data_IF_766360967543
#
_entry.id   IF_766360967543
#
_cell.length_a   1.000
_cell.length_b   1.000
_cell.length_c   1.000
_cell.angle_alpha   90.00
_cell.angle_beta   90.00
_cell.angle_gamma   90.00
#
_symmetry.space_group_name_H-M   'P 1'
#
loop_
_entity.id
_entity.type
_entity.pdbx_description
1 polymer ?
#
# COMPACT_ATOMS: atom_id res chain seq x y z
N UNK A 1 27.10 4.76 -7.80
CA UNK A 1 25.90 4.64 -8.29
C UNK A 1 25.65 6.03 -8.98
N UNK A 2 24.48 5.68 -10.47
CA UNK A 2 24.34 6.82 -10.98
C UNK A 2 23.68 7.77 -10.73
N UNK A 3 23.67 9.09 -11.03
CA UNK A 3 23.06 10.07 -9.93
C UNK A 3 21.88 10.54 -11.69
N UNK A 4 20.66 10.72 -11.27
CA UNK A 4 19.38 10.70 -12.19
C UNK A 4 18.93 12.28 -12.21
N UNK A 5 18.60 12.56 -13.13
CA UNK A 5 18.02 14.06 -12.99
C UNK A 5 16.97 14.04 -13.66
N UNK A 6 15.76 14.37 -12.44
CA UNK A 6 14.24 14.57 -13.53
C UNK A 6 14.00 16.22 -13.53
N UNK A 7 14.17 16.52 -14.86
CA UNK A 7 13.59 17.73 -15.35
C UNK A 7 12.40 18.09 -15.81
N UNK A 8 11.99 19.19 -16.27
CA UNK A 8 10.92 19.63 -17.22
C UNK A 8 12.02 19.84 -18.86
N UNK A 9 10.78 19.73 -20.03
CA UNK A 9 11.85 20.26 -21.45
C UNK A 9 11.04 21.52 -21.58
N UNK A 10 10.23 22.21 -20.58
CA UNK A 10 9.39 23.07 -20.76
C UNK A 10 10.41 24.11 -20.09
N UNK A 11 10.86 24.15 -18.86
CA UNK A 11 11.07 25.21 -17.96
C UNK A 11 12.99 24.34 -17.73
N UNK A 12 13.71 25.47 -17.19
CA UNK A 12 14.86 26.14 -17.08
C UNK A 12 15.25 25.62 -15.53
N UNK A 13 13.70 25.37 -15.00
CA UNK A 13 14.10 24.51 -13.05
C UNK A 13 14.94 23.91 -12.97
N UNK A 14 15.99 23.64 -11.83
CA UNK A 14 17.04 22.51 -11.52
C UNK A 14 16.20 21.56 -11.60
N UNK A 15 14.76 21.39 -11.27
CA UNK A 15 14.27 19.40 -10.44
C UNK A 15 14.47 18.98 -9.55
N UNK A 16 14.29 17.68 -9.39
CA UNK A 16 14.62 16.59 -8.80
C UNK A 16 16.18 15.83 -9.41
N UNK A 17 17.15 15.76 -8.28
CA UNK A 17 18.16 14.68 -8.07
C UNK A 17 17.61 13.61 -7.46
N UNK A 18 17.71 12.49 -8.01
CA UNK A 18 18.00 11.16 -7.22
C UNK A 18 19.47 10.73 -7.26
N UNK A 19 19.96 10.31 -5.50
CA UNK A 19 21.39 9.73 -5.83
C UNK A 19 21.08 9.32 -4.70
N UNK A 20 22.38 8.28 -4.47
CA UNK A 20 22.24 7.49 -3.35
C UNK A 20 23.35 8.11 -1.72
N UNK A 21 23.67 8.97 -1.94
CA UNK A 21 24.32 10.22 -0.74
C UNK A 21 23.49 11.10 -0.29
N UNK A 22 23.05 11.28 0.77
CA UNK A 22 22.61 12.01 1.30
C UNK A 22 23.61 13.19 1.64
N UNK A 23 22.60 14.72 1.50
CA UNK A 23 23.37 16.08 2.29
C UNK A 23 23.11 16.28 3.47
N UNK A 24 23.73 17.16 4.01
CA UNK A 24 23.06 16.67 6.33
C UNK A 24 21.83 17.64 5.89
N UNK A 25 21.12 18.89 5.09
CA UNK A 25 20.39 19.62 4.48
C UNK A 25 18.88 18.49 4.71
N UNK A 26 19.35 17.41 3.81
CA UNK A 26 18.65 16.32 3.30
C UNK A 26 17.96 15.57 4.54
N UNK A 27 19.05 15.03 5.58
CA UNK A 27 18.98 14.39 6.46
C UNK A 27 17.62 15.37 7.57
N UNK A 28 17.33 16.43 7.18
CA UNK A 28 15.62 17.16 8.39
C UNK A 28 14.79 16.43 7.76
N UNK A 29 14.63 16.24 6.48
CA UNK A 29 13.48 15.21 6.16
C UNK A 29 13.43 13.73 6.59
N UNK A 30 12.51 13.45 7.56
CA UNK A 30 11.89 12.12 7.80
C UNK A 30 11.12 11.50 6.68
N UNK A 31 10.48 12.12 6.27
CA UNK A 31 9.28 11.86 4.93
C UNK A 31 9.88 12.46 3.82
N UNK A 32 10.21 11.98 2.92
CA UNK A 32 9.99 12.52 1.69
C UNK A 32 8.69 12.87 0.88
N UNK A 33 7.71 11.68 0.74
CA UNK A 33 6.76 12.06 0.33
C UNK A 33 5.26 11.47 1.07
N UNK A 34 4.48 12.11 0.29
CA UNK A 34 3.16 11.31 0.24
C UNK A 34 2.75 10.96 -0.93
N UNK A 35 2.35 9.40 -1.49
CA UNK A 35 1.79 8.52 -2.81
C UNK A 35 0.58 8.15 -2.48
N UNK A 36 -0.39 8.47 -3.88
CA UNK A 36 -1.40 7.66 -3.59
C UNK A 36 -1.77 6.84 -4.64
N UNK A 37 -2.95 6.03 -4.90
CA UNK A 37 -3.25 5.45 -5.76
C UNK A 37 -4.52 5.40 -5.61
N UNK A 38 -5.17 5.98 -6.22
CA UNK A 38 -7.12 5.56 -6.65
C UNK A 38 -7.32 4.49 -7.48
N UNK A 39 -6.52 3.75 -8.55
CA UNK A 39 -6.68 2.91 -9.39
C UNK A 39 -6.56 0.97 -8.70
N UNK A 40 -6.66 0.91 -7.88
CA UNK A 40 -6.74 -0.35 -6.96
C UNK A 40 -7.87 -0.81 -6.75
N UNK A 41 -7.92 -1.96 -6.26
CA UNK A 41 -9.36 -2.79 -6.06
C UNK A 41 -8.21 -3.82 -5.17
N UNK A 42 -8.93 -3.96 -3.86
CA UNK A 42 -8.71 -4.59 -2.85
C UNK A 42 -9.71 -6.37 -3.20
N UNK A 43 -8.92 -7.64 -3.28
CA UNK A 43 -9.36 -8.84 -3.10
C UNK A 43 -9.29 -9.42 -1.80
N UNK A 44 -9.91 -9.63 -0.94
CA UNK A 44 -9.79 -10.39 -0.08
C UNK A 44 -10.59 -12.17 0.14
N UNK A 45 -9.25 -12.94 0.44
CA UNK A 45 -9.26 -14.39 0.05
C UNK A 45 -9.68 -14.65 1.57
N UNK A 46 -10.89 -15.02 1.71
CA UNK A 46 -11.41 -15.70 2.96
C UNK A 46 -11.13 -16.95 4.09
N UNK A 47 -10.50 -17.10 5.03
CA UNK A 47 -10.84 -18.38 6.02
C UNK A 47 -10.38 -19.11 5.02
N UNK A 48 -8.64 -18.91 4.84
CA UNK A 48 -7.49 -20.31 4.21
C UNK A 48 -6.70 -20.76 5.02
N UNK A 49 -6.62 -22.15 5.08
CA UNK A 49 -5.44 -22.81 5.62
C UNK A 49 -4.34 -22.19 5.59
N UNK A 50 -3.51 -22.02 6.67
CA UNK A 50 -2.55 -21.32 7.20
C UNK A 50 -1.46 -22.50 6.79
N UNK A 51 -1.40 -22.94 5.81
CA UNK A 51 -0.62 -24.69 5.31
C UNK A 51 -0.22 -23.60 4.16
N UNK A 52 1.88 -24.22 4.06
CA UNK A 52 2.19 -24.00 2.87
C UNK A 52 1.69 -24.44 1.83
N UNK A 53 1.89 -23.50 0.18
CA UNK A 53 1.24 -23.97 -0.91
C UNK A 53 0.05 -22.88 -0.97
N UNK A 54 -0.46 -22.44 -0.34
CA UNK A 54 -2.10 -21.88 -0.45
C UNK A 54 -1.65 -19.93 -0.84
N UNK A 55 -0.52 -19.74 -0.22
CA UNK A 55 -0.05 -18.85 -1.01
C UNK A 55 0.53 -18.60 -2.66
N UNK A 56 1.17 -19.67 -2.83
CA UNK A 56 1.92 -19.98 -3.80
C UNK A 56 0.49 -20.58 -4.92
N UNK A 57 -0.55 -21.04 -4.62
CA UNK A 57 -1.23 -21.10 -5.55
C UNK A 57 -1.95 -20.13 -6.20
N UNK A 58 -2.27 -19.49 -5.12
CA UNK A 58 -3.19 -17.80 -5.15
C UNK A 58 -2.53 -17.04 -6.31
N UNK A 59 -1.41 -16.78 -5.97
CA UNK A 59 -0.21 -15.97 -7.10
C UNK A 59 0.67 -17.00 -7.76
N UNK A 60 0.55 -17.70 -8.37
CA UNK A 60 1.09 -18.23 -9.43
C UNK A 60 -0.58 -18.63 -10.30
N UNK A 61 -1.79 -18.45 -10.08
CA UNK A 61 -2.68 -18.47 -10.67
C UNK A 61 -2.96 -17.30 -11.31
N UNK A 62 -2.95 -16.09 -10.18
CA UNK A 62 -2.68 -14.44 -10.96
C UNK A 62 -1.94 -14.51 -11.96
N UNK A 63 -0.66 -14.72 -11.37
CA UNK A 63 0.67 -14.62 -12.36
C UNK A 63 0.55 -15.23 -14.16
N UNK A 64 -0.19 -16.95 -14.13
CA UNK A 64 -0.65 -17.51 -15.42
C UNK A 64 -1.37 -16.69 -16.00
N UNK A 65 -2.11 -15.86 -15.16
CA UNK A 65 -3.29 -14.79 -16.03
C UNK A 65 -2.51 -13.50 -16.21
N UNK A 66 -1.43 -12.90 -15.80
CA UNK A 66 -0.63 -11.80 -16.30
C UNK A 66 -1.38 -11.12 -15.64
N UNK A 67 -1.39 -11.09 -14.18
CA UNK A 67 -2.14 -10.28 -13.38
C UNK A 67 -1.39 -10.17 -12.44
N UNK A 68 -0.98 -8.54 -11.75
CA UNK A 68 -0.05 -8.05 -11.18
C UNK A 68 -0.39 -7.90 -9.82
N UNK A 69 0.24 -8.24 -8.58
CA UNK A 69 -0.09 -7.96 -7.90
C UNK A 69 1.22 -6.47 -7.01
N UNK A 70 0.18 -5.66 -5.98
CA UNK A 70 0.83 -4.91 -5.11
C UNK A 70 0.81 -5.30 -3.69
N UNK A 71 0.24 -4.92 -2.97
CA UNK A 71 -0.06 -5.25 -1.55
C UNK A 71 -0.17 -6.44 -1.09
N UNK A 72 0.20 -6.84 -0.20
CA UNK A 72 0.14 -8.10 0.08
C UNK A 72 0.06 -8.19 1.82
N UNK A 73 -0.85 -8.61 2.16
CA UNK A 73 -1.89 -8.74 4.14
C UNK A 73 -2.01 -10.20 3.84
N UNK A 74 -1.37 -10.91 5.01
CA UNK A 74 -1.72 -12.18 5.38
C UNK A 74 -2.07 -11.89 7.06
N UNK A 75 -3.09 -11.89 7.85
CA UNK A 75 -3.16 -11.85 8.84
C UNK A 75 -4.18 -13.18 9.73
N UNK A 76 -3.66 -13.65 10.93
CA UNK A 76 -4.46 -14.89 11.61
C UNK A 76 -5.42 -14.16 12.32
N UNK A 77 -6.72 -14.80 11.92
CA UNK A 77 -7.81 -14.60 12.26
C UNK A 77 -7.91 -15.05 13.49
N UNK A 78 -7.68 -15.98 14.51
CA UNK A 78 -7.35 -16.20 15.86
C UNK A 78 -6.04 -17.14 15.92
N UNK A 79 -5.86 -16.81 17.23
CA UNK A 79 -4.49 -17.53 17.58
C UNK A 79 -4.47 -19.16 18.07
N UNK A 80 -5.90 -19.19 18.05
CA UNK A 80 -6.17 -20.99 18.02
C UNK A 80 -6.92 -21.38 16.73
N UNK A 81 -6.98 -20.48 15.82
CA UNK A 81 -7.80 -21.68 14.28
C UNK A 81 -6.22 -21.55 13.42
N UNK A 82 -6.15 -22.41 12.81
CA UNK A 82 -5.22 -22.45 11.80
C UNK A 82 -5.29 -22.13 10.29
N UNK A 83 -6.27 -20.76 10.16
CA UNK A 83 -7.02 -20.07 9.24
C UNK A 83 -6.49 -18.71 9.73
N UNK A 84 -6.21 -17.89 8.29
CA UNK A 84 -5.91 -17.13 7.76
C UNK A 84 -7.13 -16.24 6.45
N UNK A 85 -7.33 -15.05 6.65
CA UNK A 85 -7.14 -14.32 5.80
C UNK A 85 -6.01 -13.75 4.98
N UNK A 86 -6.07 -13.64 3.61
CA UNK A 86 -5.33 -13.20 2.57
C UNK A 86 -5.94 -11.64 1.93
N UNK A 87 -5.22 -10.89 1.85
CA UNK A 87 -5.60 -9.46 1.14
C UNK A 87 -4.51 -9.00 0.64
N UNK A 88 -5.11 -8.47 -0.78
CA UNK A 88 -3.90 -8.06 -1.84
C UNK A 88 -4.58 -7.28 -2.96
N UNK A 89 -3.85 -6.50 -3.62
CA UNK A 89 -4.49 -4.75 -4.20
C UNK A 89 -4.03 -6.05 -5.20
N UNK A 90 -4.73 -5.44 -6.77
CA UNK A 90 -4.66 -5.09 -8.36
C UNK A 90 -4.90 -4.08 -9.03
N UNK A 91 -4.48 -3.98 -9.90
CA UNK A 91 -4.85 -2.74 -10.94
C UNK A 91 -6.78 -2.67 -11.08
N UNK A 92 -7.19 -1.35 -10.69
CA UNK A 92 -9.01 -1.91 -11.42
C UNK A 92 -9.38 -2.60 -12.43
N UNK A 93 -8.51 -2.12 -13.45
CA UNK A 93 -8.42 -2.69 -14.89
C UNK A 93 -8.50 -4.41 -14.75
N UNK A 94 -7.81 -4.63 -14.08
CA UNK A 94 -7.30 -6.14 -13.35
C UNK A 94 -7.94 -7.12 -13.18
N UNK A 95 -9.32 -5.84 -11.70
CA UNK A 95 -10.61 -6.49 -10.73
C UNK A 95 -11.30 -7.64 -11.16
N UNK A 96 -11.84 -7.34 -12.64
CA UNK A 96 -12.77 -8.71 -13.15
C UNK A 96 -12.36 -10.00 -13.36
N UNK A 97 -10.58 -9.61 -13.88
CA UNK A 97 -10.19 -11.46 -14.21
C UNK A 97 -9.73 -11.99 -12.88
N UNK A 98 -8.77 -10.93 -12.50
CA UNK A 98 -8.12 -11.49 -10.74
C UNK A 98 -9.66 -11.99 -9.97
N UNK A 99 -10.70 -11.52 -10.14
CA UNK A 99 -11.69 -12.28 -9.21
C UNK A 99 -11.99 -13.35 -9.98
N UNK A 100 -12.19 -13.85 -10.95
CA UNK A 100 -12.64 -14.74 -11.99
C UNK A 100 -11.24 -16.21 -11.86
N UNK A 101 -9.93 -15.68 -11.93
CA UNK A 101 -8.89 -16.24 -11.03
C UNK A 101 -9.41 -16.95 -9.99
N UNK A 102 -9.37 -16.38 -8.96
CA UNK A 102 -9.30 -16.67 -7.53
C UNK A 102 -10.40 -17.07 -7.13
N UNK A 103 -11.57 -16.72 -7.79
CA UNK A 103 -12.92 -17.44 -7.61
C UNK A 103 -12.93 -19.32 -8.48
N UNK A 104 -12.23 -19.47 -9.25
CA UNK A 104 -11.70 -20.72 -10.06
C UNK A 104 -11.26 -21.37 -8.89
N UNK A 105 -10.34 -20.93 -8.31
CA UNK A 105 -9.24 -21.44 -7.59
C UNK A 105 -9.83 -21.97 -5.95
N UNK A 106 -10.64 -21.11 -6.09
CA UNK A 106 -11.46 -21.31 -4.20
C UNK A 106 -11.73 -22.35 -3.35
N UNK A 107 -11.63 -23.06 -4.29
CA UNK A 107 -12.37 -24.59 -3.80
C UNK A 107 -10.87 -25.41 -3.55
N UNK A 108 -9.93 -25.39 -4.45
CA UNK A 108 -8.60 -26.01 -4.51
C UNK A 108 -7.69 -25.56 -2.76
N UNK A 109 -8.25 -24.12 -2.86
CA UNK A 109 -8.04 -23.56 -1.52
C UNK A 109 -8.49 -23.63 -0.38
N UNK A 110 -9.96 -24.35 -0.32
CA UNK A 110 -11.01 -24.40 0.51
C UNK A 110 -11.09 -22.70 1.38
N UNK A 111 -10.81 -21.92 0.65
CA UNK A 111 -11.86 -20.56 1.28
C UNK A 111 -12.76 -20.44 1.27
N UNK A 112 -12.98 -19.81 2.48
CA UNK A 112 -14.57 -19.65 2.78
C UNK A 112 -15.35 -18.69 2.26
N UNK A 113 -14.62 -17.90 1.58
CA UNK A 113 -14.94 -17.34 0.43
C UNK A 113 -14.07 -15.77 -0.16
N UNK A 114 -14.45 -15.32 -1.63
CA UNK A 114 -13.88 -14.38 -2.26
C UNK A 114 -14.33 -12.90 -2.01
N UNK A 115 -13.98 -12.17 -1.03
CA UNK A 115 -14.75 -10.71 -1.61
C UNK A 115 -13.53 -9.71 -2.47
N UNK A 116 -14.60 -9.04 -3.13
CA UNK A 116 -13.82 -7.73 -3.66
C UNK A 116 -14.53 -6.06 -3.11
N UNK A 117 -13.52 -5.53 -3.35
CA UNK A 117 -13.71 -4.15 -3.23
C UNK A 117 -13.33 -3.17 -3.95
N UNK A 118 -13.73 -2.26 -5.18
CA UNK A 118 -13.61 -1.25 -5.88
C UNK A 118 -13.33 -0.31 -5.11
N UNK A 119 -13.83 0.23 -4.06
CA UNK A 119 -14.33 1.70 -3.60
C UNK A 119 -13.05 1.84 -2.22
N UNK A 120 -11.93 1.42 -3.05
CA UNK A 120 -10.49 1.68 -2.35
C UNK A 120 -9.71 2.51 -2.81
N UNK A 121 -8.57 2.96 -1.65
CA UNK A 121 -7.42 3.71 -2.46
C UNK A 121 -6.13 3.58 -1.72
N UNK A 122 -4.95 3.22 -2.04
CA UNK A 122 -3.66 2.84 -1.82
C UNK A 122 -3.52 4.69 -1.24
N UNK A 123 -2.91 4.82 0.50
CA UNK A 123 -2.09 6.08 0.50
C UNK A 123 -0.89 5.83 1.31
N UNK A 124 0.36 6.22 1.25
CA UNK A 124 1.46 5.87 1.98
C UNK A 124 2.25 7.11 1.51
N UNK A 125 2.86 7.06 2.97
CA UNK A 125 4.25 7.74 3.30
C UNK A 125 5.45 7.57 3.08
N UNK A 126 6.59 7.69 2.10
CA UNK A 126 7.97 7.12 2.19
C UNK A 126 9.05 8.03 2.78
N UNK A 127 9.92 7.83 3.05
CA UNK A 127 11.13 7.92 3.97
C UNK A 127 12.04 7.38 4.24
N UNK A 128 13.30 7.43 3.59
CA UNK A 128 14.46 7.13 4.65
C UNK A 128 14.92 7.14 5.99
N UNK A 129 14.04 8.55 6.30
CA UNK A 129 14.19 8.71 7.56
C UNK A 129 13.06 7.64 8.65
N UNK A 130 12.46 6.92 8.05
CA UNK A 130 11.23 6.33 8.86
C UNK A 130 12.06 5.41 9.80
N UNK A 131 13.14 5.07 9.30
CA UNK A 131 14.08 3.47 9.72
C UNK A 131 14.78 4.63 11.15
N UNK A 132 14.23 4.08 12.01
CA UNK A 132 14.90 4.34 13.31
C UNK A 132 14.53 5.43 13.85
N UNK A 133 13.21 5.63 13.67
CA UNK A 133 12.58 7.29 14.41
C UNK A 133 10.94 6.58 14.59
N UNK A 134 11.11 6.37 15.96
CA UNK A 134 9.67 5.95 16.35
C UNK A 134 8.94 7.13 16.39
N UNK A 135 7.41 6.97 16.59
CA UNK A 135 6.23 7.53 16.52
C UNK A 135 5.86 7.47 14.66
N UNK A 136 6.43 8.32 13.84
CA UNK A 136 5.69 8.21 12.38
C UNK A 136 4.24 7.27 12.10
N UNK A 137 4.12 6.17 12.24
CA UNK A 137 3.27 5.57 11.99
C UNK A 137 2.28 6.21 13.16
N UNK A 138 2.14 6.66 14.54
CA UNK A 138 1.21 6.95 14.86
C UNK A 138 0.99 8.49 14.54
N UNK A 139 2.29 9.39 13.93
CA UNK A 139 1.55 10.39 13.53
C UNK A 139 0.81 10.66 12.30
N UNK A 140 1.48 9.75 11.34
CA UNK A 140 0.17 9.37 10.32
C UNK A 140 -1.32 9.23 10.64
N UNK A 141 -1.38 7.82 11.80
CA UNK A 141 -2.62 7.45 11.97
C UNK A 141 -3.00 8.64 12.56
N UNK A 142 -2.76 9.29 13.72
CA UNK A 142 -3.70 10.46 14.29
C UNK A 142 -4.02 11.38 12.88
N UNK A 143 -3.20 12.16 12.25
CA UNK A 143 -3.70 12.92 11.26
C UNK A 143 -4.76 12.30 10.32
N UNK A 144 -4.67 10.67 10.38
CA UNK A 144 -5.52 10.02 9.17
C UNK A 144 -7.26 9.84 10.24
N UNK A 145 -6.71 9.43 11.09
CA UNK A 145 -8.38 9.63 12.87
C UNK A 145 -8.65 10.96 12.66
N UNK A 146 -7.95 12.07 13.07
CA UNK A 146 -8.41 13.33 13.35
C UNK A 146 -8.91 13.87 12.21
N UNK A 147 -9.39 13.53 11.14
CA UNK A 147 -10.07 13.89 9.81
C UNK A 147 -11.39 12.33 9.88
N UNK A 148 -11.67 11.81 10.57
CA UNK A 148 -12.53 10.98 10.40
C UNK A 148 -12.20 9.64 9.27
N UNK A 149 -11.00 9.64 8.91
CA UNK A 149 -10.58 8.39 7.75
C UNK A 149 -10.09 6.88 8.62
N UNK A 150 -11.39 6.18 8.03
CA UNK A 150 -10.99 4.70 8.56
C UNK A 150 -10.01 4.08 8.23
N UNK A 151 -8.86 3.74 8.57
CA UNK A 151 -7.38 2.71 8.23
C UNK A 151 -8.37 1.23 7.92
N UNK A 152 -8.58 0.47 6.45
CA UNK A 152 -8.71 -1.00 6.40
C UNK A 152 -7.86 -1.37 6.36
N UNK A 153 -6.27 -1.59 5.56
CA UNK A 153 -5.42 -2.28 5.42
C UNK A 153 -4.10 -1.49 5.85
N UNK A 154 -3.50 -1.84 6.50
CA UNK A 154 -1.86 -1.75 6.92
C UNK A 154 -0.97 -2.59 6.34
N UNK A 155 -0.50 -1.54 5.99
CA UNK A 155 1.34 -2.52 5.02
C UNK A 155 2.44 -1.76 4.95
N UNK A 156 3.43 -2.26 5.76
CA UNK A 156 4.87 -2.32 5.72
C UNK A 156 5.98 -2.16 5.57
N UNK A 157 6.62 -1.30 4.49
CA UNK A 157 8.33 -1.40 4.59
C UNK A 157 9.52 -1.10 5.28
N UNK A 158 10.62 -1.51 5.45
CA UNK A 158 11.33 -0.51 6.50
C UNK A 158 11.34 1.24 6.06
N UNK A 159 10.85 1.70 4.89
CA UNK A 159 11.12 3.16 4.49
C UNK A 159 9.45 3.97 4.18
N UNK A 160 8.03 3.02 4.32
CA UNK A 160 7.12 3.40 3.84
C UNK A 160 6.34 2.48 4.60
N UNK A 161 5.25 3.14 5.13
CA UNK A 161 3.80 2.92 5.40
C UNK A 161 2.83 3.20 4.57
N UNK A 162 2.12 1.73 3.98
CA UNK A 162 0.54 2.13 3.23
C UNK A 162 -0.63 1.59 3.93
N UNK A 163 -1.36 2.40 3.60
CA UNK A 163 -2.83 2.21 4.47
C UNK A 163 -3.96 2.08 3.02
N UNK A 164 -4.73 1.25 2.97
CA UNK A 164 -6.05 1.23 2.47
C UNK A 164 -7.17 2.09 2.86
N UNK A 165 -7.61 2.54 2.17
CA UNK A 165 -9.06 3.81 3.23
C UNK A 165 -10.60 3.74 1.80
N UNK A 166 -11.29 4.36 2.25
CA UNK A 166 -11.98 4.40 1.25
C UNK A 166 -12.28 5.23 0.56
N UNK A 167 -12.11 5.22 -1.11
CA UNK A 167 -11.90 5.89 -2.66
C UNK A 167 -12.21 7.35 -2.58
N UNK A 168 -13.51 7.59 -1.63
CA UNK A 168 -13.50 9.25 -1.79
C UNK A 168 -12.79 10.06 -0.35
N UNK A 169 -12.23 9.55 0.42
CA UNK A 169 -11.42 10.34 1.25
C UNK A 169 -9.66 10.64 0.81
N UNK A 170 -9.51 10.34 -0.30
CA UNK A 170 -8.26 9.87 -0.54
C UNK A 170 -7.91 11.53 -0.60
N UNK A 171 -8.13 13.08 -1.52
CA UNK A 171 -7.84 14.52 -1.37
C UNK A 171 -7.49 14.78 -0.19
N UNK A 172 -8.55 14.09 1.18
CA UNK A 172 -8.54 15.03 2.42
C UNK A 172 -7.55 14.15 2.91
N UNK A 173 -7.29 12.57 2.76
CA UNK A 173 -6.34 11.84 3.54
C UNK A 173 -4.88 12.53 3.61
N UNK A 174 -4.60 12.74 1.72
CA UNK A 174 -3.13 13.24 1.14
C UNK A 174 -2.94 14.45 2.04
N UNK A 175 -3.78 15.66 2.16
CA UNK A 175 -4.00 16.91 2.56
C UNK A 175 -3.45 17.07 4.37
N UNK A 176 -4.09 15.94 4.90
CA UNK A 176 -3.93 16.06 6.48
C UNK A 176 -2.53 15.22 6.73
N UNK A 177 -1.79 14.70 5.78
CA UNK A 177 -0.60 13.36 6.24
C UNK A 177 0.28 14.48 5.49
N UNK A 178 -0.12 15.76 4.38
CA UNK A 178 0.89 16.85 4.23
C UNK A 178 0.85 17.51 5.14
N UNK A 179 -0.18 18.29 5.87
CA UNK A 179 -0.08 19.27 6.91
C UNK A 179 0.99 18.41 8.02
N UNK A 180 0.69 17.35 8.07
CA UNK A 180 1.43 16.82 9.58
C UNK A 180 2.86 16.32 9.23
N UNK A 181 2.96 15.99 8.49
CA UNK A 181 4.64 16.14 8.02
C UNK A 181 5.21 17.02 7.15
N UNK A 182 4.84 18.10 6.41
CA UNK A 182 5.15 19.32 5.68
C UNK A 182 4.73 20.69 6.48
N UNK A 183 4.58 20.94 7.99
CA UNK A 183 3.88 22.05 8.29
C UNK A 183 4.73 23.41 7.95
N UNK A 184 5.81 23.63 6.99
CA UNK A 184 6.49 25.00 6.69
C UNK A 184 6.66 25.01 5.33
N UNK A 185 5.63 24.34 4.55
CA UNK A 185 5.48 24.20 3.17
C UNK A 185 4.38 25.18 2.58
N UNK A 186 3.45 25.50 3.92
CA UNK A 186 2.39 26.24 3.29
C UNK A 186 2.68 28.21 3.00
#
# INVERSE_FOLDING_TARGET
>A
SIPIHVRSTFTSEPGTIIREEYTVEEKSFIIRGVAHDEHVTKITVLGVSNVPGVAYKIFSALADANIDVDMIVQSLRSADSNVTDMVFTVASIDAEEARRVVEGISADIHASGVSIDNDVAKISIVGAGMLGNPGIASRMFGALSNAGINLEIISTSEISISCLIKGGSVKDAVNRIHDEFFPNEA
#
